data_IF_125758168927
#
_entry.id   IF_125758168927
#
_cell.length_a   1.000
_cell.length_b   1.000
_cell.length_c   1.000
_cell.angle_alpha   90.00
_cell.angle_beta   90.00
_cell.angle_gamma   90.00
#
_symmetry.space_group_name_H-M   'P 1'
#
loop_
_entity.id
_entity.type
_entity.pdbx_description
1 polymer ?
#
# COMPACT_ATOMS: atom_id res chain seq x y z
N UNK A 1 -11.29 18.34 0.34
CA UNK A 1 -11.79 19.02 -0.49
C UNK A 1 -10.45 19.28 -1.64
N UNK A 2 -10.88 19.09 -3.14
CA UNK A 2 -10.08 19.53 -3.89
C UNK A 2 -10.40 20.40 -4.36
N UNK A 3 -10.12 21.33 -5.12
CA UNK A 3 -10.13 22.44 -6.53
C UNK A 3 -10.72 22.02 -7.48
N UNK A 4 -10.62 20.86 -7.91
CA UNK A 4 -10.81 19.80 -9.27
C UNK A 4 -12.68 19.43 -8.97
N UNK A 5 -13.10 19.81 -7.67
CA UNK A 5 -14.62 19.45 -8.02
C UNK A 5 -15.75 21.19 -8.28
N UNK A 6 -14.27 21.85 -8.37
CA UNK A 6 -14.99 22.87 -8.97
C UNK A 6 -14.21 23.59 -10.15
N UNK A 7 -14.04 22.59 -10.69
CA UNK A 7 -13.21 22.97 -12.26
C UNK A 7 -14.05 22.25 -13.43
N UNK A 8 -13.91 23.47 -14.46
CA UNK A 8 -14.57 23.04 -15.60
C UNK A 8 -15.55 21.49 -15.78
N UNK A 9 -13.93 20.73 -15.66
CA UNK A 9 -13.80 19.34 -15.83
C UNK A 9 -13.96 18.68 -14.36
N UNK A 10 -14.66 18.31 -13.60
CA UNK A 10 -15.17 17.39 -12.36
C UNK A 10 -14.70 16.45 -12.56
N UNK A 11 -13.91 15.04 -11.27
CA UNK A 11 -13.62 14.07 -11.54
C UNK A 11 -14.66 13.33 -12.02
N UNK A 12 -14.46 12.47 -12.82
CA UNK A 12 -14.87 11.23 -13.48
C UNK A 12 -15.41 9.78 -12.90
N UNK A 13 -14.49 9.95 -11.86
CA UNK A 13 -13.89 8.46 -11.61
C UNK A 13 -13.56 8.72 -10.10
N UNK A 14 -14.06 7.72 -9.00
CA UNK A 14 -13.52 7.59 -7.92
C UNK A 14 -12.37 6.70 -7.66
N UNK A 15 -11.50 6.63 -6.90
CA UNK A 15 -10.75 5.71 -6.66
C UNK A 15 -9.81 5.25 -5.59
N UNK A 16 -10.27 4.21 -4.97
CA UNK A 16 -9.43 3.47 -3.55
C UNK A 16 -8.54 2.83 -3.55
N UNK A 17 -8.00 2.68 -2.36
CA UNK A 17 -6.67 1.86 -2.45
C UNK A 17 -7.75 0.38 -1.48
N UNK A 18 -7.24 -1.13 -2.07
CA UNK A 18 -7.76 -2.14 -1.35
C UNK A 18 -6.56 -2.54 -1.09
N UNK A 19 -6.60 -3.33 0.14
CA UNK A 19 -4.90 -3.97 1.11
C UNK A 19 -5.31 -5.16 1.22
N UNK A 20 -4.95 -6.38 0.82
CA UNK A 20 -5.06 -7.59 0.81
C UNK A 20 -3.82 -8.42 1.32
N UNK A 21 -3.74 -9.15 2.53
CA UNK A 21 -2.30 -9.07 2.81
C UNK A 21 -2.87 -11.31 2.85
N UNK A 22 -1.80 -12.12 2.57
CA UNK A 22 -1.92 -13.37 2.42
C UNK A 22 -0.90 -13.63 3.39
N UNK A 23 -1.77 -14.45 4.32
CA UNK A 23 -1.03 -15.61 5.47
C UNK A 23 -0.35 -16.69 5.28
N UNK A 24 0.41 -17.26 6.16
CA UNK A 24 1.08 -17.98 6.17
C UNK A 24 0.71 -19.33 5.41
N UNK A 25 -0.76 -19.40 5.86
CA UNK A 25 -1.46 -20.81 5.28
C UNK A 25 -1.90 -19.91 3.77
N UNK A 26 -1.82 -19.22 3.51
CA UNK A 26 -2.12 -18.86 2.02
C UNK A 26 -3.71 -18.60 2.14
N UNK A 27 -4.54 -18.12 3.16
CA UNK A 27 -5.60 -17.36 3.10
C UNK A 27 -5.30 -16.12 2.91
N UNK A 28 -6.38 -14.78 2.36
CA UNK A 28 -6.09 -13.63 2.18
C UNK A 28 -7.02 -13.24 2.72
N UNK A 29 -6.90 -11.88 3.54
CA UNK A 29 -7.35 -10.66 4.22
C UNK A 29 -7.28 -9.48 3.80
N UNK A 30 -8.86 -9.17 3.85
CA UNK A 30 -9.16 -8.06 3.49
C UNK A 30 -8.99 -6.58 4.38
N UNK A 31 -8.11 -6.21 4.52
CA UNK A 31 -7.53 -5.22 5.25
C UNK A 31 -9.26 -3.63 5.25
N UNK A 32 -9.55 -4.09 4.76
CA UNK A 32 -10.67 -3.02 4.45
C UNK A 32 -10.22 -1.63 4.50
N UNK A 33 -9.28 -1.53 3.40
CA UNK A 33 -8.68 0.19 3.62
C UNK A 33 -9.53 0.71 3.00
N UNK A 34 -10.70 0.02 2.07
CA UNK A 34 -11.31 0.95 1.13
C UNK A 34 -12.19 1.87 1.50
N UNK A 35 -12.81 2.53 0.80
CA UNK A 35 -14.21 3.25 1.98
C UNK A 35 -15.32 2.68 1.67
N UNK A 36 -15.89 2.00 1.57
CA UNK A 36 -17.16 1.22 1.45
C UNK A 36 -17.65 -0.19 1.98
N UNK A 37 -16.22 -0.33 2.96
CA UNK A 37 -16.29 -1.64 3.56
C UNK A 37 -17.78 -1.06 4.72
N UNK A 38 -18.18 -2.23 5.39
CA UNK A 38 -19.18 -1.81 6.01
C UNK A 38 -18.95 -1.16 7.32
N UNK A 39 -17.72 -1.27 7.90
CA UNK A 39 -17.83 -1.07 9.00
C UNK A 39 -17.28 0.57 9.22
N UNK A 40 -16.86 1.43 8.05
CA UNK A 40 -16.60 2.38 7.65
C UNK A 40 -18.09 3.68 7.28
N UNK A 41 -19.24 2.78 7.39
CA UNK A 41 -20.62 3.72 7.42
C UNK A 41 -20.88 4.19 8.37
N UNK A 42 -21.55 5.42 8.50
CA UNK A 42 -22.17 6.26 7.08
C UNK A 42 -21.40 7.28 6.55
N UNK A 43 -21.68 7.12 5.59
CA UNK A 43 -21.05 8.08 4.42
C UNK A 43 -22.06 9.31 4.65
N UNK A 44 -21.77 10.55 4.43
CA UNK A 44 -20.56 11.12 4.90
C UNK A 44 -19.83 11.13 6.18
N UNK A 45 -18.34 11.37 6.51
CA UNK A 45 -18.09 11.81 7.34
C UNK A 45 -17.67 13.30 7.88
N UNK A 46 -18.03 13.30 9.41
CA UNK A 46 -17.57 14.40 9.93
C UNK A 46 -16.11 14.95 9.59
N UNK A 47 -15.54 14.05 10.00
CA UNK A 47 -14.11 14.38 10.25
C UNK A 47 -13.12 13.54 9.26
N UNK A 48 -11.88 13.81 8.44
CA UNK A 48 -11.38 13.26 7.73
C UNK A 48 -10.14 12.95 7.92
N UNK A 49 -9.80 11.62 8.43
CA UNK A 49 -8.36 10.60 9.16
C UNK A 49 -7.33 10.96 8.27
N UNK A 50 -5.94 10.99 8.75
CA UNK A 50 -4.79 10.94 7.99
C UNK A 50 -4.51 9.53 7.66
N UNK A 51 -5.33 8.75 7.83
CA UNK A 51 -5.05 7.26 7.02
C UNK A 51 -5.74 7.44 5.91
N UNK A 52 -7.16 8.01 5.74
CA UNK A 52 -7.82 7.70 4.53
C UNK A 52 -7.09 8.72 3.64
N UNK A 53 -6.02 9.87 3.89
CA UNK A 53 -5.31 10.50 3.01
C UNK A 53 -4.55 9.81 2.17
N UNK A 54 -3.87 9.22 3.13
CA UNK A 54 -2.82 7.97 2.98
C UNK A 54 -3.14 7.38 1.86
N UNK A 55 -3.88 6.50 1.94
CA UNK A 55 -4.67 5.77 1.24
C UNK A 55 -4.72 5.93 0.13
N UNK A 56 -5.57 7.30 -0.30
CA UNK A 56 -5.59 8.13 -1.36
C UNK A 56 -4.71 8.69 -2.34
N UNK A 57 -3.33 9.00 -1.70
CA UNK A 57 -2.36 9.08 -2.23
C UNK A 57 -1.22 8.04 -2.24
N UNK A 58 -1.60 7.15 -1.88
CA UNK A 58 -0.98 6.03 -2.33
C UNK A 58 -1.70 5.26 -3.82
N UNK A 59 -3.21 5.58 -4.10
CA UNK A 59 -4.08 5.11 -4.66
C UNK A 59 -3.85 5.61 -6.08
N UNK A 60 -3.27 6.73 -6.38
CA UNK A 60 -2.88 7.70 -7.46
C UNK A 60 -4.65 8.53 -7.18
N UNK A 61 -5.21 8.95 -5.90
CA UNK A 61 -5.99 9.46 -6.28
C UNK A 61 -5.91 11.08 -6.01
N UNK A 62 -4.99 11.53 -5.94
CA UNK A 62 -3.96 12.69 -5.98
C UNK A 62 -2.57 12.82 -6.63
N UNK A 63 -2.13 14.08 -6.50
CA UNK A 63 -1.08 14.61 -7.72
C UNK A 63 0.41 13.69 -7.22
N UNK A 64 0.68 12.96 -8.38
CA UNK A 64 2.43 12.00 -8.05
C UNK A 64 1.86 10.37 -8.64
N UNK A 65 0.66 9.89 -8.65
CA UNK A 65 0.71 8.25 -8.87
C UNK A 65 0.65 7.42 -7.74
N UNK A 66 1.52 7.61 -7.01
CA UNK A 66 1.82 7.06 -5.11
C UNK A 66 2.48 5.96 -5.81
N UNK A 67 3.71 5.86 -6.56
CA UNK A 67 4.32 4.73 -6.93
C UNK A 67 5.24 4.80 -5.96
N UNK A 68 5.60 5.99 -5.08
CA UNK A 68 7.12 5.77 -4.01
C UNK A 68 6.31 5.14 -2.84
N UNK A 69 5.08 5.62 -2.67
CA UNK A 69 5.00 5.36 -1.58
C UNK A 69 4.04 4.14 -1.61
N UNK A 70 3.78 3.29 -2.01
CA UNK A 70 3.26 1.82 -2.81
C UNK A 70 4.19 0.93 -1.70
N UNK A 71 5.46 1.00 -2.14
CA UNK A 71 6.17 0.22 -1.85
C UNK A 71 6.49 0.35 -0.55
N UNK A 72 6.51 1.34 0.28
CA UNK A 72 6.52 1.93 1.66
C UNK A 72 5.26 1.00 3.04
N UNK A 73 4.41 1.46 2.29
CA UNK A 73 3.33 1.13 2.58
C UNK A 73 2.81 -0.06 2.85
N UNK A 74 3.26 -1.01 1.56
CA UNK A 74 3.16 -2.60 1.95
C UNK A 74 4.02 -3.00 2.59
N UNK A 75 5.31 -2.73 2.67
CA UNK A 75 6.17 -2.90 3.74
C UNK A 75 5.63 -2.81 5.23
N UNK A 76 5.37 -1.69 5.45
CA UNK A 76 4.45 -0.99 6.17
C UNK A 76 3.29 -2.22 7.15
N UNK A 77 2.43 -2.77 6.26
CA UNK A 77 1.72 -3.69 6.26
C UNK A 77 2.58 -4.79 6.35
N UNK A 78 3.40 -5.62 5.97
CA UNK A 78 4.00 -6.73 6.20
C UNK A 78 4.66 -6.65 8.41
N UNK A 79 5.30 -5.27 8.64
CA UNK A 79 5.68 -5.48 9.42
C UNK A 79 4.13 -5.41 10.33
N UNK A 80 3.40 -4.73 10.25
CA UNK A 80 1.91 -4.41 10.88
C UNK A 80 1.40 -5.50 11.50
N UNK A 81 1.39 -6.26 10.27
CA UNK A 81 0.41 -7.82 10.19
C UNK A 81 1.52 -8.62 11.08
N UNK A 82 2.82 -8.67 10.96
CA UNK A 82 4.08 -9.14 12.01
C UNK A 82 3.44 -8.95 13.74
N UNK A 83 3.50 -7.68 13.62
CA UNK A 83 3.06 -6.69 15.28
C UNK A 83 2.10 -7.54 15.79
N UNK A 84 0.88 -7.86 15.04
CA UNK A 84 -0.58 -8.02 15.48
C UNK A 84 -0.84 -9.51 15.30
N UNK A 85 0.33 -10.30 14.79
CA UNK A 85 0.37 -11.95 14.92
C UNK A 85 1.87 -12.41 15.50
N UNK A 86 1.60 -12.16 17.03
CA UNK A 86 3.05 -12.89 17.47
C UNK A 86 4.27 -12.90 16.97
N UNK A 87 4.82 -11.88 16.11
CA UNK A 87 5.96 -12.05 15.03
C UNK A 87 5.91 -12.53 13.85
N UNK A 88 4.62 -13.52 13.57
CA UNK A 88 4.40 -13.91 12.11
C UNK A 88 4.47 -13.22 11.16
N UNK A 89 5.44 -13.25 9.72
CA UNK A 89 5.27 -12.64 8.77
C UNK A 89 4.50 -13.00 7.95
N UNK A 90 3.17 -12.46 7.15
CA UNK A 90 2.40 -13.06 5.98
C UNK A 90 3.26 -13.27 5.00
N UNK A 91 3.06 -14.21 4.01
CA UNK A 91 3.50 -14.67 2.68
C UNK A 91 3.93 -13.33 1.51
N UNK A 92 2.42 -12.82 1.61
CA UNK A 92 2.87 -11.29 0.97
C UNK A 92 1.92 -10.33 0.82
N UNK A 93 1.75 -8.67 0.93
CA UNK A 93 0.72 -7.94 0.60
C UNK A 93 1.01 -7.37 -0.43
N UNK A 94 -0.42 -7.28 -0.71
CA UNK A 94 -0.65 -6.85 -2.95
C UNK A 94 -1.60 -5.40 -1.76
N UNK A 95 -1.13 -4.42 -3.03
CA UNK A 95 -2.04 -3.35 -2.72
C UNK A 95 -2.67 -3.08 -4.12
N UNK A 96 -4.26 -2.80 -3.78
CA UNK A 96 -5.20 -2.86 -5.27
C UNK A 96 -5.74 -1.16 -5.48
N UNK A 97 -5.86 -0.91 -6.81
CA UNK A 97 -6.55 -0.01 -7.09
C UNK A 97 -7.77 -0.21 -7.03
N UNK A 98 -9.07 0.14 -6.17
CA UNK A 98 -10.54 -0.04 -6.99
C UNK A 98 -10.74 1.43 -7.42
N UNK A 99 -11.61 0.97 -8.72
CA UNK A 99 -12.60 2.58 -9.08
C UNK A 99 -13.44 1.91 -9.82
N UNK A 100 -14.22 2.97 -9.81
CA UNK A 100 -15.31 3.19 -10.83
C UNK A 100 -16.00 4.56 -11.17
N UNK A 101 -16.27 4.50 -12.11
CA UNK A 101 -16.81 5.95 -13.33
C UNK A 101 -17.70 6.45 -12.16
N UNK A 102 -17.84 7.90 -12.51
CA UNK A 102 -18.89 8.54 -11.88
C UNK A 102 -20.01 8.52 -13.02
N UNK A 103 -21.69 8.25 -12.76
CA UNK A 103 -22.44 8.70 -13.74
C UNK A 103 -22.27 10.13 -14.37
N UNK A 104 -22.65 10.72 -15.86
CA UNK A 104 -22.63 11.99 -16.02
C UNK A 104 -24.23 12.63 -15.23
N UNK A 105 -23.62 13.82 -15.06
CA UNK A 105 -24.94 14.73 -14.54
C UNK A 105 -26.31 14.20 -15.21
N UNK A 106 -25.92 14.27 -16.57
CA UNK A 106 -27.66 13.84 -17.39
C UNK A 106 -28.11 12.51 -16.96
N UNK A 107 -27.34 11.80 -16.71
CA UNK A 107 -27.78 10.83 -16.21
C UNK A 107 -28.34 10.59 -14.43
N UNK A 108 -27.42 11.51 -13.67
CA UNK A 108 -28.13 11.44 -12.54
C UNK A 108 -29.77 12.50 -12.34
N UNK A 109 -29.28 13.35 -13.30
CA UNK A 109 -30.79 14.18 -13.72
C UNK A 109 -31.70 13.56 -13.80
N UNK A 110 -31.42 12.67 -14.96
CA UNK A 110 -33.04 11.69 -14.98
C UNK A 110 -33.14 10.71 -14.22
N UNK A 111 -32.39 9.94 -14.01
CA UNK A 111 -32.64 8.95 -12.98
C UNK A 111 -32.77 9.23 -11.58
N UNK A 112 -32.34 10.68 -11.47
CA UNK A 112 -31.92 10.45 -9.36
C UNK A 112 -30.30 10.35 -8.96
N UNK A 113 -30.34 10.04 -7.64
CA UNK A 113 -29.12 9.76 -7.36
C UNK A 113 -28.86 8.37 -7.70
N UNK A 114 -27.42 8.38 -7.75
CA UNK A 114 -26.57 6.70 -7.64
C UNK A 114 -26.23 6.69 -6.61
N UNK A 115 -26.37 5.24 -6.28
CA UNK A 115 -25.66 4.83 -4.75
C UNK A 115 -24.20 4.02 -5.27
N UNK A 116 -23.20 4.87 -4.68
CA UNK A 116 -22.12 4.41 -4.78
C UNK A 116 -21.36 2.90 -4.39
N UNK A 117 -22.34 2.27 -3.69
CA UNK A 117 -21.97 0.72 -3.51
C UNK A 117 -22.15 0.19 -4.40
N UNK A 118 -23.43 0.37 -5.17
CA UNK A 118 -24.21 -0.20 -6.19
C UNK A 118 -22.91 -0.59 -7.31
N UNK A 119 -22.19 1.15 -7.51
CA UNK A 119 -21.68 1.37 -9.07
C UNK A 119 -20.67 0.93 -8.51
N UNK A 120 -19.78 0.55 -7.20
CA UNK A 120 -18.23 -0.09 -7.25
C UNK A 120 -18.66 -1.64 -7.66
N UNK A 121 -19.68 -1.75 -6.86
CA UNK A 121 -20.31 -3.68 -6.91
C UNK A 121 -20.39 -4.08 -8.43
N UNK A 122 -21.36 -3.23 -9.28
CA UNK A 122 -21.53 -3.94 -10.82
C UNK A 122 -20.17 -3.21 -11.54
N UNK A 123 -19.86 -2.08 -11.62
CA UNK A 123 -18.94 -1.05 -12.29
C UNK A 123 -17.47 -1.24 -11.71
N UNK A 124 -17.04 -1.22 -11.11
CA UNK A 124 -15.74 -1.41 -9.96
C UNK A 124 -14.94 -2.61 -10.86
N UNK A 125 -13.30 -1.46 -11.30
CA UNK A 125 -12.52 -2.00 -11.69
C UNK A 125 -11.35 -1.89 -10.84
N UNK A 126 -10.86 -3.44 -10.36
CA UNK A 126 -9.56 -3.46 -10.05
C UNK A 126 -8.52 -3.95 -10.58
N UNK A 127 -7.22 -2.81 -10.12
CA UNK A 127 -5.76 -2.93 -11.04
C UNK A 127 -4.61 -2.96 -10.08
N UNK A 128 -3.62 -4.10 -9.85
CA UNK A 128 -2.63 -4.44 -9.38
C UNK A 128 -2.11 -3.15 -9.34
N UNK A 129 -1.66 -2.39 -7.68
CA UNK A 129 -0.50 -1.55 -7.70
C UNK A 129 0.73 -1.87 -7.71
N UNK A 130 0.82 -2.83 -6.44
CA UNK A 130 2.40 -3.17 -6.00
C UNK A 130 1.87 -4.44 -5.57
N UNK A 131 2.99 -5.25 -5.16
CA UNK A 131 2.71 -7.00 -4.38
C UNK A 131 4.39 -6.78 -3.69
N UNK A 132 4.51 -6.85 -2.45
CA UNK A 132 5.68 -7.05 -1.60
C UNK A 132 5.64 -8.67 -1.00
N UNK A 133 6.67 -9.39 -1.29
CA UNK A 133 6.87 -10.59 -1.04
C UNK A 133 7.57 -10.50 0.59
N UNK A 134 6.78 -10.54 1.98
CA UNK A 134 7.29 -9.92 3.09
C UNK A 134 8.50 -10.63 3.39
N UNK A 135 8.65 -11.83 3.48
CA UNK A 135 10.03 -12.54 3.39
C UNK A 135 11.39 -12.01 2.81
N UNK A 136 11.66 -11.37 1.88
CA UNK A 136 12.42 -11.18 0.98
C UNK A 136 12.65 -9.66 0.73
N UNK A 137 11.34 -9.02 0.90
CA UNK A 137 11.32 -7.73 0.11
C UNK A 137 12.31 -6.92 1.77
N UNK A 138 13.17 -5.99 1.01
CA UNK A 138 14.09 -5.00 2.33
C UNK A 138 12.87 -4.01 2.78
N UNK A 139 13.50 -3.95 4.08
CA UNK A 139 12.63 -3.52 5.35
C UNK A 139 11.16 -3.89 5.88
N UNK A 140 10.62 -4.87 4.71
CA UNK A 140 9.59 -5.24 5.14
C UNK A 140 9.43 -6.35 6.91
N UNK A 141 10.29 -7.19 7.08
CA UNK A 141 10.33 -7.18 8.18
C UNK A 141 10.86 -6.47 9.34
N UNK A 142 10.13 -6.99 10.63
CA UNK A 142 10.69 -5.67 12.12
C UNK A 142 11.75 -5.94 12.26
N UNK A 143 12.51 -5.22 12.72
CA UNK A 143 13.80 -5.93 13.81
C UNK A 143 13.39 -6.40 14.55
N UNK A 144 14.25 -6.88 15.39
CA UNK A 144 14.79 -7.66 16.67
C UNK A 144 14.30 -6.91 18.28
N UNK A 145 14.73 -5.36 17.74
CA UNK A 145 14.37 -4.40 18.60
C UNK A 145 12.57 -4.07 18.64
N UNK A 146 12.74 -3.56 17.50
CA UNK A 146 11.04 -4.02 17.42
C UNK A 146 9.80 -5.07 18.06
N UNK A 147 10.46 -5.81 17.85
CA UNK A 147 9.48 -6.92 18.59
C UNK A 147 9.97 -7.55 19.67
N UNK A 148 10.85 -7.00 20.33
CA UNK A 148 11.25 -7.31 21.66
C UNK A 148 10.46 -6.02 22.53
N UNK A 149 10.33 -4.67 21.61
CA UNK A 149 9.40 -3.30 22.53
C UNK A 149 8.21 -4.17 22.30
N UNK A 150 7.66 -4.93 21.40
CA UNK A 150 6.21 -5.57 21.51
C UNK A 150 6.03 -6.89 22.35
N UNK A 151 7.15 -7.54 23.28
CA UNK A 151 7.15 -8.60 23.98
C UNK A 151 7.22 -9.82 23.25
N UNK A 152 7.47 -9.74 21.78
CA UNK A 152 7.25 -10.74 20.53
C UNK A 152 9.02 -11.43 20.39
N UNK A 153 8.73 -12.72 20.34
CA UNK A 153 10.39 -13.05 20.11
C UNK A 153 10.92 -12.43 18.59
N UNK A 154 11.93 -12.88 18.20
CA UNK A 154 13.10 -12.62 17.58
C UNK A 154 12.56 -13.11 16.31
N UNK A 155 12.46 -11.85 15.32
CA UNK A 155 12.51 -12.83 13.46
C UNK A 155 12.73 -14.23 13.19
N UNK A 156 11.89 -15.16 12.74
CA UNK A 156 12.33 -16.42 12.28
C UNK A 156 12.88 -16.16 10.92
N UNK A 157 13.22 -14.99 10.44
CA UNK A 157 13.51 -14.52 9.02
C UNK A 157 14.45 -13.56 9.22
N UNK A 158 15.69 -13.54 8.63
CA UNK A 158 16.75 -12.29 8.91
C UNK A 158 15.88 -11.30 8.33
N UNK A 159 16.14 -10.28 8.59
CA UNK A 159 16.21 -8.70 8.32
C UNK A 159 16.73 -8.51 6.73
N UNK A 160 16.16 -8.21 5.60
CA UNK A 160 16.63 -7.65 4.60
C UNK A 160 16.94 -6.37 4.81
N UNK A 161 18.46 -6.15 4.76
CA UNK A 161 19.29 -4.70 5.06
C UNK A 161 18.92 -3.98 3.45
N UNK A 162 18.48 -3.02 3.65
CA UNK A 162 18.43 -1.67 2.19
C UNK A 162 20.07 -2.10 1.39
N UNK A 163 20.76 -1.61 2.71
CA UNK A 163 22.27 -1.21 2.69
C UNK A 163 22.68 -2.72 1.89
N UNK A 164 22.51 -3.77 1.79
CA UNK A 164 22.67 -4.97 1.01
C UNK A 164 22.40 -5.31 -0.08
N UNK A 165 21.28 -4.27 -0.85
CA UNK A 165 20.80 -4.28 -1.84
C UNK A 165 21.45 -3.14 -2.46
N UNK A 166 21.79 -1.89 -2.02
CA UNK A 166 22.81 -1.05 -2.31
C UNK A 166 23.89 -0.98 -2.98
N UNK A 167 24.72 -1.75 -1.73
CA UNK A 167 26.24 -2.55 -1.68
C UNK A 167 26.23 -3.02 -3.14
N UNK A 168 25.27 -3.67 -3.82
CA UNK A 168 25.48 -4.61 -5.16
C UNK A 168 25.05 -4.00 -6.08
N UNK A 169 24.32 -2.65 -6.06
CA UNK A 169 24.21 -1.62 -7.07
C UNK A 169 25.59 -0.39 -6.80
N UNK A 170 26.33 -0.14 -6.05
CA UNK A 170 27.36 0.23 -6.13
C UNK A 170 28.55 -0.31 -6.71
N UNK A 171 28.51 -1.64 -6.29
CA UNK A 171 30.06 -2.55 -7.46
C UNK A 171 29.54 -2.74 -8.26
N UNK A 172 28.34 -3.00 -8.51
CA UNK A 172 27.72 -2.76 -10.48
C UNK A 172 28.24 -1.61 -11.09
N UNK A 173 27.77 -0.73 -10.51
CA UNK A 173 28.10 0.76 -10.86
C UNK A 173 29.86 1.18 -10.91
N UNK A 174 30.51 0.78 -9.88
CA UNK A 174 31.96 0.94 -9.81
C UNK A 174 32.62 -0.46 -11.42
N UNK A 175 32.36 -1.09 -11.03
CA UNK A 175 32.30 -2.14 -12.64
C UNK A 175 32.05 -0.91 -13.88
N UNK A 176 30.90 -1.05 -14.14
CA UNK A 176 30.50 -0.04 -15.19
C UNK A 176 31.31 1.06 -15.48
N UNK A 177 31.89 1.85 -14.35
CA UNK A 177 32.47 2.99 -14.43
C UNK A 177 34.06 2.87 -14.79
N UNK A 178 34.48 1.78 -13.85
CA UNK A 178 36.01 1.37 -14.09
C UNK A 178 36.71 2.02 -12.88
N UNK A 179 35.87 2.32 -12.00
CA UNK A 179 36.33 2.62 -10.59
C UNK A 179 36.64 1.71 -10.13
N UNK A 180 38.04 2.15 -9.44
CA UNK A 180 38.90 0.51 -8.99
C UNK A 180 38.24 0.08 -7.40
N UNK A 181 37.92 -1.45 -7.21
CA UNK A 181 37.12 -1.85 -6.05
C UNK A 181 38.32 -1.63 -5.09
N UNK A 182 37.81 -0.38 -4.42
CA UNK A 182 38.47 -0.14 -2.81
C UNK A 182 37.60 -0.72 -1.84
N UNK A 183 37.53 -2.65 -2.16
CA UNK A 183 37.27 -3.45 -1.42
C UNK A 183 38.31 -3.98 0.32
N UNK A 184 38.41 -3.05 0.74
CA UNK A 184 38.93 -3.36 2.26
C UNK A 184 38.53 -2.55 3.58
N UNK A 185 37.46 -3.51 3.75
CA UNK A 185 36.77 -2.80 5.44
C UNK A 185 36.90 -4.41 5.63
N UNK A 186 37.31 -4.66 7.05
CA UNK A 186 37.30 -5.62 7.64
C UNK A 186 36.66 -6.15 8.65
N UNK A 187 36.15 -7.67 8.12
CA UNK A 187 35.03 -8.98 8.99
C UNK A 187 35.79 -8.25 10.70
N UNK A 188 34.76 -7.97 11.34
CA UNK A 188 34.86 -8.20 12.92
C UNK A 188 33.41 -8.13 13.16
#
# INVERSE_FOLDING_TARGET
QGWKMFAPNPPRGNTMLRVVVTDTEGRQWDMHTDVYAPEKRPIPWLGYTRERKINRRISGGEGGKGTWYQKWHARWWCRHWAIQHGGELPQQVELFKLSYSIPAPQTVFEHGPYDPVVEMRERGRQGSLYVAECATEPEAQPSDEVLARHGLPPSSVPRVERWATLRNKLRAWKKKHGAASDDEAPVD
#
